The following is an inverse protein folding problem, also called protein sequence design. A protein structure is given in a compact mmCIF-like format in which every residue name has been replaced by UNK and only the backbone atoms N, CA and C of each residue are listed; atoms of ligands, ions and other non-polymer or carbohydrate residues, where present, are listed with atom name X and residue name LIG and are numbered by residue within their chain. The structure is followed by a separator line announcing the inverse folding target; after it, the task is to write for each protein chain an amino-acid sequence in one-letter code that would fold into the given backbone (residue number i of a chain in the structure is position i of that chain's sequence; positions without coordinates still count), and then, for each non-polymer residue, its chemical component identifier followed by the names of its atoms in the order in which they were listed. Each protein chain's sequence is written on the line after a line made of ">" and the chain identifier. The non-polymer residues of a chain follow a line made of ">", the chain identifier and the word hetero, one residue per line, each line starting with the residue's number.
data_IF_837126350913
#
_entry.id   IF_837126350913
#
_cell.length_a   1.000
_cell.length_b   1.000
_cell.length_c   1.000
_cell.angle_alpha   90.00
_cell.angle_beta   90.00
_cell.angle_gamma   90.00
#
_symmetry.space_group_name_H-M   'P 1'
#
loop_
_entity.id
_entity.type
_entity.pdbx_description
1 polymer ?
#
# COMPACT_ATOMS: atom_id res chain seq x y z
N UNK A 1 2.47 30.19 -21.96
CA UNK A 1 2.23 29.66 -20.79
C UNK A 1 0.49 29.40 -20.43
N UNK A 2 0.12 30.41 -20.34
CA UNK A 2 -1.58 29.53 -20.04
C UNK A 2 -2.02 28.26 -20.67
N UNK A 3 -1.93 27.87 -21.94
CA UNK A 3 -2.49 27.13 -22.68
C UNK A 3 -2.07 25.69 -22.16
N UNK A 4 -0.21 25.54 -21.74
CA UNK A 4 0.48 24.73 -21.24
C UNK A 4 -0.12 24.35 -19.55
N UNK A 5 -0.28 25.42 -18.59
CA UNK A 5 -0.88 24.98 -17.05
C UNK A 5 -2.15 24.88 -17.42
N UNK A 6 -3.19 24.86 -19.02
CA UNK A 6 -4.53 24.41 -18.31
C UNK A 6 -4.62 23.18 -19.28
N UNK A 7 -3.57 22.71 -20.00
CA UNK A 7 -3.23 21.12 -20.81
C UNK A 7 -2.75 20.62 -19.57
N UNK A 8 -1.79 20.59 -18.60
CA UNK A 8 -1.66 19.85 -17.06
C UNK A 8 -2.51 19.92 -16.65
N UNK A 9 -3.81 21.30 -16.42
CA UNK A 9 -4.72 20.58 -15.09
C UNK A 9 -5.55 19.88 -15.85
N UNK A 10 -6.16 19.86 -16.91
CA UNK A 10 -7.15 18.84 -17.58
C UNK A 10 -6.35 17.21 -17.44
N UNK A 11 -5.01 17.15 -17.78
CA UNK A 11 -4.04 16.01 -17.93
C UNK A 11 -4.39 15.32 -16.01
N UNK A 12 -3.78 16.56 -15.20
CA UNK A 12 -3.67 16.24 -14.06
C UNK A 12 -5.51 15.67 -13.41
N UNK A 13 -6.35 16.53 -13.56
CA UNK A 13 -7.60 15.80 -13.03
C UNK A 13 -8.48 14.79 -13.98
N UNK A 14 -8.23 14.62 -15.13
CA UNK A 14 -8.17 13.68 -15.90
C UNK A 14 -7.66 12.27 -15.21
N UNK A 15 -6.56 12.26 -15.21
CA UNK A 15 -6.10 11.15 -14.22
C UNK A 15 -6.52 10.84 -13.02
N UNK A 16 -6.49 11.87 -12.56
CA UNK A 16 -7.41 11.86 -10.69
C UNK A 16 -9.02 11.05 -10.97
N UNK A 17 -9.41 11.44 -12.16
CA UNK A 17 -11.15 10.75 -12.09
C UNK A 17 -10.76 9.17 -12.56
N UNK A 18 -9.80 9.02 -13.30
CA UNK A 18 -9.64 7.85 -13.68
C UNK A 18 -8.90 6.91 -12.72
N UNK A 19 -7.92 7.49 -11.82
CA UNK A 19 -7.59 6.99 -10.33
C UNK A 19 -8.51 6.95 -9.46
N UNK A 20 -9.61 7.27 -9.51
CA UNK A 20 -10.60 7.72 -8.69
C UNK A 20 -11.85 6.72 -8.67
N UNK A 21 -12.02 6.12 -10.10
CA UNK A 21 -13.07 5.06 -10.64
C UNK A 21 -12.26 3.83 -10.64
N UNK A 22 -11.17 3.52 -11.08
CA UNK A 22 -10.08 2.62 -10.88
C UNK A 22 -10.01 2.04 -8.89
N UNK A 23 -9.69 2.59 -8.30
CA UNK A 23 -9.73 2.70 -6.84
C UNK A 23 -11.07 2.51 -6.33
N UNK A 24 -12.13 2.84 -7.10
CA UNK A 24 -13.54 2.74 -6.44
C UNK A 24 -13.85 1.28 -6.60
N UNK A 25 -13.65 1.07 -8.09
CA UNK A 25 -14.05 -0.35 -8.55
C UNK A 25 -13.54 -2.02 -7.75
N UNK A 26 -11.98 -1.78 -7.48
CA UNK A 26 -11.14 -2.12 -6.74
C UNK A 26 -11.38 -2.20 -5.37
N UNK A 27 -11.83 -1.55 -4.39
CA UNK A 27 -12.34 -1.18 -3.39
C UNK A 27 -12.66 -2.62 -2.22
N UNK A 28 -13.60 -2.63 -2.79
CA UNK A 28 -14.60 -4.56 -2.24
C UNK A 28 -13.30 -5.14 -2.05
N UNK A 29 -12.39 -5.57 -2.88
CA UNK A 29 -11.35 -6.73 -3.22
C UNK A 29 -10.38 -6.46 -2.04
N UNK A 30 -9.60 -4.89 -2.54
CA UNK A 30 -8.60 -3.97 -1.65
C UNK A 30 -9.02 -4.39 0.05
N UNK A 31 -10.15 -4.00 0.31
CA UNK A 31 -11.02 -3.92 1.80
C UNK A 31 -11.00 -5.85 2.51
N UNK A 32 -11.14 -6.76 1.43
CA UNK A 32 -11.26 -7.88 1.49
C UNK A 32 -9.76 -8.66 1.70
N UNK A 33 -8.64 -8.16 0.96
CA UNK A 33 -7.55 -8.01 1.32
C UNK A 33 -6.93 -7.84 2.79
N UNK A 34 -7.42 -6.79 2.85
CA UNK A 34 -6.50 -5.77 3.94
C UNK A 34 -7.09 -6.18 5.24
N UNK A 35 -8.41 -6.95 5.07
CA UNK A 35 -9.12 -7.75 6.63
C UNK A 35 -8.47 -9.10 7.06
N UNK A 36 -8.08 -9.47 5.52
CA UNK A 36 -7.74 -10.98 5.83
C UNK A 36 -6.13 -10.72 6.35
N UNK A 37 -5.11 -9.56 5.49
CA UNK A 37 -4.01 -9.55 6.11
C UNK A 37 -3.89 -8.99 7.89
N UNK A 38 -4.57 -7.86 8.32
CA UNK A 38 -4.42 -7.87 8.84
C UNK A 38 -5.52 -8.41 10.46
N UNK A 39 -6.70 -8.76 10.11
CA UNK A 39 -7.74 -9.17 11.39
C UNK A 39 -7.00 -9.91 12.76
N UNK A 40 -5.69 -10.96 12.44
CA UNK A 40 -5.03 -11.49 13.36
C UNK A 40 -4.47 -10.32 14.48
N UNK A 41 -4.23 -8.98 14.07
CA UNK A 41 -4.06 -7.93 15.21
C UNK A 41 -5.01 -6.54 15.50
N UNK A 42 -6.18 -7.02 14.99
CA UNK A 42 -7.50 -6.12 14.97
C UNK A 42 -8.03 -6.65 16.34
N UNK A 43 -8.81 -5.72 17.54
CA UNK A 43 -8.83 -5.71 18.59
C UNK A 43 -10.92 -5.98 18.70
N UNK A 44 -11.29 -5.66 17.42
CA UNK A 44 -12.64 -6.40 17.12
C UNK A 44 -13.35 -7.42 16.46
N UNK A 45 -12.03 -8.27 16.25
CA UNK A 45 -12.82 -9.65 15.54
C UNK A 45 -11.70 -10.67 16.56
N UNK A 46 -12.59 -11.13 17.09
CA UNK A 46 -12.49 -12.19 17.95
C UNK A 46 -11.68 -13.72 17.22
N UNK A 47 -10.72 -14.30 17.75
CA UNK A 47 -10.02 -15.57 17.28
C UNK A 47 -11.17 -16.61 16.26
N UNK A 48 -12.47 -16.61 17.08
CA UNK A 48 -13.04 -17.67 16.58
C UNK A 48 -13.80 -17.19 15.76
N UNK A 49 -14.00 -15.77 15.50
CA UNK A 49 -14.74 -15.18 14.58
C UNK A 49 -14.04 -14.18 13.08
N UNK A 50 -12.44 -14.95 12.85
CA UNK A 50 -11.42 -14.33 11.90
C UNK A 50 -12.36 -15.10 10.55
N UNK A 51 -12.24 -14.39 9.52
CA UNK A 51 -12.82 -14.34 8.43
C UNK A 51 -11.72 -15.55 7.54
N UNK A 52 -12.20 -17.06 7.18
CA UNK A 52 -11.84 -18.35 6.92
C UNK A 52 -11.38 -17.94 5.10
N UNK A 53 -11.93 -16.70 4.83
CA UNK A 53 -11.03 -16.71 3.47
C UNK A 53 -11.31 -15.48 2.35
N UNK A 54 -11.60 -15.75 1.06
CA UNK A 54 -11.90 -14.36 0.41
C UNK A 54 -13.40 -14.63 0.53
N UNK A 55 -13.99 -15.44 -0.17
CA UNK A 55 -15.39 -16.51 -0.38
C UNK A 55 -16.46 -15.83 1.03
N UNK A 56 -15.43 -16.17 2.45
CA UNK A 56 -16.24 -16.10 3.77
C UNK A 56 -16.05 -14.79 4.16
N UNK A 57 -15.21 -14.02 3.61
CA UNK A 57 -15.26 -12.24 4.14
C UNK A 57 -16.08 -11.76 3.19
N UNK A 58 -16.10 -11.93 1.88
CA UNK A 58 -16.92 -11.27 0.79
C UNK A 58 -18.68 -11.63 1.36
N UNK A 59 -18.93 -12.73 1.99
CA UNK A 59 -20.32 -13.23 2.03
C UNK A 59 -20.57 -12.57 3.74
N UNK A 60 -19.40 -12.17 4.12
CA UNK A 60 -20.08 -12.02 5.50
C UNK A 60 -20.20 -10.17 6.10
N UNK A 61 -19.22 -9.64 5.10
CA UNK A 61 -19.16 -8.19 5.02
C UNK A 61 -20.37 -7.57 5.03
N UNK A 62 -21.22 -7.59 3.96
CA UNK A 62 -22.19 -7.53 3.65
C UNK A 62 -23.68 -7.45 4.95
N UNK A 63 -23.48 -8.76 5.30
CA UNK A 63 -24.54 -9.60 6.57
C UNK A 63 -23.99 -8.48 8.20
N UNK A 64 -22.53 -8.05 8.02
CA UNK A 64 -22.15 -7.86 9.71
C UNK A 64 -22.35 -6.28 9.63
N UNK A 65 -21.43 -5.82 8.46
CA UNK A 65 -21.81 -4.06 8.66
C UNK A 65 -22.84 -3.18 7.36
N UNK A 66 -23.01 -3.93 6.44
CA UNK A 66 -24.06 -3.40 5.32
C UNK A 66 -22.83 -3.26 4.03
N UNK A 67 -23.65 -3.86 2.83
CA UNK A 67 -23.00 -3.44 1.98
C UNK A 67 -22.05 -2.46 1.04
N UNK A 68 -22.22 -1.04 1.66
CA UNK A 68 -21.64 0.19 1.59
C UNK A 68 -20.51 0.10 2.49
N UNK A 69 -20.22 -1.33 3.49
CA UNK A 69 -19.04 -1.47 3.85
C UNK A 69 -17.68 -1.50 3.16
N UNK A 70 -18.07 -2.10 2.28
CA UNK A 70 -17.09 -3.08 1.20
C UNK A 70 -16.21 -1.65 1.21
N UNK A 71 -16.76 0.01 0.46
CA UNK A 71 -15.73 0.93 0.07
C UNK A 71 -15.03 1.75 1.35
N UNK A 72 -15.53 1.18 3.03
CA UNK A 72 -14.89 1.81 3.77
C UNK A 72 -13.03 2.17 3.75
N UNK A 73 -13.11 3.15 3.90
CA UNK A 73 -11.48 3.94 3.90
C UNK A 73 -11.06 4.53 2.32
N UNK A 74 -12.15 3.71 1.23
CA UNK A 74 -12.55 4.21 0.04
C UNK A 74 -11.77 5.99 -0.34
N UNK A 75 -12.59 6.48 0.97
CA UNK A 75 -11.84 8.05 0.72
C UNK A 75 -10.21 8.77 0.23
N UNK A 76 -9.87 7.95 1.73
CA UNK A 76 -8.18 8.47 1.62
C UNK A 76 -7.66 7.77 0.44
N UNK A 77 -7.73 6.63 -0.37
CA UNK A 77 -7.34 6.38 -1.19
C UNK A 77 -7.57 7.44 -2.66
N UNK A 78 -8.58 7.96 -2.90
CA UNK A 78 -9.21 8.97 -4.11
C UNK A 78 -8.58 10.22 -3.65
N UNK A 79 -8.20 10.36 -2.52
CA UNK A 79 -7.79 11.91 -2.16
C UNK A 79 -6.08 11.77 -2.26
N UNK A 80 -5.67 10.37 -2.15
CA UNK A 80 -4.26 10.31 -2.14
C UNK A 80 -3.58 10.76 -3.49
N UNK A 81 -4.22 10.56 -4.66
CA UNK A 81 -3.51 10.48 -5.78
C UNK A 81 -3.27 11.88 -6.29
N UNK A 82 -4.05 13.06 -5.56
CA UNK A 82 -3.61 14.61 -6.11
C UNK A 82 -2.61 14.77 -5.27
N UNK A 83 -2.16 14.44 -4.09
CA UNK A 83 -0.97 14.86 -3.33
C UNK A 83 0.32 13.79 -3.56
N UNK A 84 0.21 12.39 -4.42
CA UNK A 84 1.08 11.95 -4.78
C UNK A 84 1.71 12.47 -6.09
N UNK A 85 0.72 12.76 -6.75
CA UNK A 85 0.91 13.46 -8.61
C UNK A 85 1.80 14.53 -8.04
N UNK A 86 1.11 15.90 -7.41
CA UNK A 86 1.89 16.88 -7.29
C UNK A 86 3.54 16.61 -6.56
N UNK A 87 3.93 15.92 -5.94
CA UNK A 87 4.91 15.36 -5.50
C UNK A 87 5.65 14.34 -6.29
N UNK A 88 5.07 13.95 -7.26
CA UNK A 88 5.67 13.27 -8.11
C UNK A 88 6.21 14.07 -9.51
N UNK A 89 5.28 15.36 -9.58
CA UNK A 89 5.63 16.49 -10.36
C UNK A 89 7.06 17.39 -10.07
N UNK A 90 7.35 17.84 -8.64
CA UNK A 90 7.70 18.45 -8.16
C UNK A 90 9.46 17.69 -8.02
N UNK A 91 9.26 16.28 -7.78
CA UNK A 91 10.22 15.68 -7.76
C UNK A 91 11.47 14.74 -8.20
N UNK A 92 10.49 13.81 -8.96
CA UNK A 92 10.75 12.63 -9.49
C UNK A 92 11.94 12.37 -10.72
N UNK A 93 11.95 14.10 -11.01
CA UNK A 93 13.01 14.05 -11.99
C UNK A 93 14.37 14.85 -11.40
N UNK A 94 13.97 15.33 -10.36
CA UNK A 94 15.00 15.55 -9.71
C UNK A 94 16.13 14.49 -8.95
N UNK A 95 15.00 13.92 -8.55
CA UNK A 95 15.76 12.59 -8.07
C UNK A 95 15.97 11.34 -9.36
N UNK A 96 15.74 11.77 -10.36
CA UNK A 96 16.39 10.66 -11.76
C UNK A 96 17.79 11.21 -12.39
N UNK A 97 17.51 12.39 -12.36
CA UNK A 97 19.08 13.61 -12.20
C UNK A 97 19.86 13.33 -11.36
N UNK A 98 19.40 13.75 -10.19
CA UNK A 98 20.68 13.38 -9.14
C UNK A 98 21.48 12.09 -8.88
N UNK A 99 20.57 10.81 -9.03
CA UNK A 99 20.87 9.59 -9.42
C UNK A 99 21.74 8.93 -10.89
N UNK A 100 20.97 9.14 -11.63
CA UNK A 100 20.57 8.61 -12.85
C UNK A 100 21.34 10.04 -14.06
N UNK A 101 21.87 10.86 -13.74
CA UNK A 101 22.87 11.73 -14.80
C UNK A 101 24.32 11.06 -15.12
N UNK A 102 24.08 11.40 -16.39
CA UNK A 102 24.73 10.94 -17.22
C UNK A 102 25.61 9.46 -17.11
N UNK A 103 24.56 8.52 -16.32
CA UNK A 103 24.42 6.90 -16.50
C UNK A 103 23.77 6.62 -17.88
N UNK A 104 24.96 6.12 -18.31
CA UNK A 104 24.31 4.84 -19.47
C UNK A 104 23.81 4.11 -18.99
N UNK A 105 22.39 3.23 -19.66
CA UNK A 105 21.59 1.80 -19.12
C UNK A 105 22.37 1.18 -20.05
N UNK A 106 23.03 1.11 -21.55
CA UNK A 106 23.59 0.23 -22.21
C UNK A 106 25.09 -0.32 -21.51
N UNK A 107 25.77 0.80 -21.34
CA UNK A 107 27.02 0.53 -20.50
C UNK A 107 27.19 0.23 -19.44
N UNK A 108 26.44 0.68 -18.50
CA UNK A 108 26.57 0.55 -16.82
C UNK A 108 25.08 0.26 -16.48
N UNK A 109 24.95 -1.63 -16.64
CA UNK A 109 24.11 -1.74 -15.89
C UNK A 109 23.78 -2.08 -14.41
N UNK A 110 24.37 -2.00 -13.73
CA UNK A 110 24.66 -2.18 -12.39
C UNK A 110 24.25 -1.04 -11.77
N UNK A 111 25.24 0.19 -12.10
CA UNK A 111 25.20 1.63 -11.88
C UNK A 111 23.93 2.03 -12.11
N UNK A 112 23.41 2.07 -13.30
CA UNK A 112 21.73 2.67 -13.62
C UNK A 112 20.79 2.06 -12.63
N UNK A 113 21.17 0.12 -12.70
CA UNK A 113 19.66 -0.02 -11.65
C UNK A 113 20.12 0.60 -10.76
N UNK A 114 21.16 0.44 -9.70
CA UNK A 114 21.54 0.91 -8.43
C UNK A 114 20.66 2.35 -8.34
N UNK A 115 21.29 3.28 -9.50
CA UNK A 115 20.85 4.68 -9.33
C UNK A 115 19.02 4.48 -9.77
N UNK A 116 18.76 4.12 -10.29
CA UNK A 116 17.08 3.64 -10.14
C UNK A 116 16.13 3.23 -9.13
N UNK A 117 16.98 2.08 -8.45
CA UNK A 117 15.94 2.11 -7.06
C UNK A 117 16.40 3.18 -5.89
N UNK A 118 17.74 3.72 -5.73
CA UNK A 118 17.83 4.91 -5.20
C UNK A 118 16.77 6.24 -5.73
N UNK A 119 16.53 6.35 -6.76
CA UNK A 119 16.08 7.62 -7.35
C UNK A 119 13.77 7.14 -6.73
N UNK A 120 13.88 5.80 -7.08
CA UNK A 120 12.54 5.67 -7.01
C UNK A 120 12.26 5.38 -5.31
N UNK A 121 13.17 5.13 -4.76
CA UNK A 121 13.12 5.00 -3.34
C UNK A 121 13.29 6.38 -2.45
N UNK A 122 13.74 7.37 -2.79
CA UNK A 122 13.82 9.21 -2.56
C UNK A 122 12.53 8.85 -2.87
N UNK A 123 11.96 9.09 -3.83
CA UNK A 123 10.75 10.17 -4.39
C UNK A 123 10.07 9.30 -3.72
N UNK A 124 9.97 7.68 -3.68
CA UNK A 124 8.46 7.35 -2.78
C UNK A 124 8.44 7.93 -1.50
N UNK A 125 9.63 7.45 -0.77
CA UNK A 125 9.73 7.98 0.72
C UNK A 125 9.57 9.73 1.24
N UNK A 126 9.71 10.55 -0.25
CA UNK A 126 9.45 12.00 -0.21
C UNK A 126 7.96 11.73 -0.44
N UNK A 127 7.43 11.14 -0.88
CA UNK A 127 6.19 11.35 -1.19
C UNK A 127 5.13 10.66 0.15
N UNK A 128 5.77 9.50 0.61
CA UNK A 128 5.31 8.94 1.67
C UNK A 128 5.04 9.94 3.42
N UNK A 129 6.27 10.90 3.11
CA UNK A 129 6.36 11.79 4.17
C UNK A 129 5.21 12.75 4.65
N UNK A 130 4.69 13.26 2.96
CA UNK A 130 3.68 13.83 3.23
C UNK A 130 1.60 12.58 3.08
N UNK A 131 2.21 11.46 2.57
CA UNK A 131 0.59 10.93 2.03
C UNK A 131 0.33 9.74 3.41
N UNK A 132 1.63 9.28 3.82
CA UNK A 132 1.19 8.41 4.70
C UNK A 132 0.39 8.52 5.56
N UNK A 133 -0.19 9.30 6.48
CA UNK A 133 -1.34 9.64 7.03
C UNK A 133 -2.55 9.03 6.38
N UNK A 134 -2.68 9.14 5.26
CA UNK A 134 -3.72 8.65 4.25
C UNK A 134 -3.61 7.32 3.79
N UNK A 135 -2.55 6.92 4.15
CA UNK A 135 -2.66 5.26 3.70
C UNK A 135 -2.70 4.58 5.04
N UNK A 136 -2.29 4.77 5.99
CA UNK A 136 -2.67 4.55 7.53
C UNK A 136 -4.29 4.68 7.90
N UNK A 137 -4.74 5.72 7.68
CA UNK A 137 -6.13 5.78 7.88
C UNK A 137 -6.85 5.15 7.24
N UNK A 138 -6.82 5.01 5.80
CA UNK A 138 -7.21 3.73 4.97
C UNK A 138 -7.15 2.28 5.39
N UNK A 139 -5.97 2.24 6.01
CA UNK A 139 -5.76 0.38 6.45
C UNK A 139 -6.69 0.69 8.02
N UNK A 140 -6.81 1.48 8.34
CA UNK A 140 -7.40 1.58 10.01
C UNK A 140 -9.12 1.30 9.90
N UNK A 141 -9.40 2.09 9.09
CA UNK A 141 -10.77 2.64 8.39
C UNK A 141 -11.50 1.32 7.60
N UNK A 142 -10.21 0.43 6.69
CA UNK A 142 -10.56 -0.94 6.15
C UNK A 142 -10.78 -2.36 7.18
N UNK A 143 -9.63 -1.78 7.93
CA UNK A 143 -9.37 -3.15 9.04
C UNK A 143 -10.93 -2.68 10.58
N UNK A 144 -11.49 -1.90 10.40
CA UNK A 144 -12.57 -1.77 11.47
C UNK A 144 -13.88 -2.55 10.56
N UNK A 145 -14.62 -3.37 11.71
CA UNK A 145 -15.58 -4.10 11.40
C UNK A 145 -16.65 -3.92 12.08
N UNK A 146 -16.73 -2.52 13.13
CA UNK A 146 -17.68 -2.27 13.51
C UNK A 146 -19.12 -2.32 13.04
N UNK A 147 -20.12 -1.91 13.57
CA UNK A 147 -21.31 -1.50 12.69
C UNK A 147 -21.17 0.01 13.20
N UNK A 148 -22.26 0.08 12.04
CA UNK A 148 -22.57 1.73 12.24
C UNK A 148 -23.48 2.18 13.03
N UNK A 149 -23.31 3.19 13.63
CA UNK A 149 -23.66 3.75 14.86
C UNK A 149 -23.55 3.48 16.24
N UNK A 150 -22.62 2.31 16.88
CA UNK A 150 -22.36 2.04 17.96
C UNK A 150 -20.88 1.85 18.31
N UNK A 151 -20.47 0.81 17.19
CA UNK A 151 -19.53 -0.19 17.39
C UNK A 151 -18.08 0.10 16.28
N UNK A 152 -17.98 1.11 15.93
CA UNK A 152 -17.11 1.80 14.93
C UNK A 152 -15.73 2.21 15.96
N UNK A 153 -14.75 2.10 15.55
CA UNK A 153 -13.95 2.62 16.04
C UNK A 153 -13.32 4.47 15.56
N UNK A 154 -13.46 4.39 14.16
CA UNK A 154 -13.37 5.42 13.68
C UNK A 154 -15.20 6.16 13.14
N UNK A 155 -15.10 7.33 13.15
CA UNK A 155 -16.41 7.47 12.26
C UNK A 155 -16.17 8.05 10.73
N UNK A 156 -14.79 8.38 10.11
CA UNK A 156 -14.18 8.27 8.80
C UNK A 156 -12.84 8.78 8.94
N UNK A 157 -12.46 9.43 7.22
CA UNK A 157 -10.65 9.83 7.53
C UNK A 157 -10.49 10.85 8.89
N UNK A 158 -11.41 11.89 8.48
CA UNK A 158 -10.70 12.94 9.83
C UNK A 158 -10.90 12.66 11.22
N UNK A 159 -11.46 11.68 11.46
CA UNK A 159 -11.72 11.09 12.93
C UNK A 159 -10.73 10.12 13.66
N UNK A 160 -10.25 9.52 12.09
CA UNK A 160 -9.25 8.20 12.64
C UNK A 160 -8.16 9.45 12.56
N UNK A 161 -7.63 10.20 11.44
CA UNK A 161 -6.55 10.93 11.95
C UNK A 161 -6.35 11.88 13.25
N UNK A 162 -7.81 12.18 13.67
CA UNK A 162 -7.36 13.38 14.93
C UNK A 162 -7.34 12.59 16.34
N UNK A 163 -7.84 11.17 16.16
CA UNK A 163 -7.99 10.03 17.35
C UNK A 163 -6.53 9.59 17.41
N UNK A 164 -6.10 8.94 16.47
CA UNK A 164 -4.68 8.59 16.49
C UNK A 164 -4.03 9.96 16.98
N UNK A 165 -3.72 11.42 16.44
CA UNK A 165 -3.10 12.54 16.78
C UNK A 165 -2.46 12.59 18.17
N UNK A 166 -4.12 12.99 18.64
CA UNK A 166 -4.21 13.00 20.16
C UNK A 166 -3.46 11.84 21.01
N UNK A 167 -3.92 10.14 20.54
CA UNK A 167 -3.83 9.53 21.63
C UNK A 167 -1.86 9.19 21.34
N UNK A 168 -1.14 9.55 20.27
CA UNK A 168 -0.01 8.94 19.94
C UNK A 168 0.49 9.95 18.98
N UNK A 169 0.30 10.98 18.96
CA UNK A 169 0.64 11.88 18.24
C UNK A 169 1.28 11.88 16.93
N UNK A 170 2.52 12.27 16.10
CA UNK A 170 3.00 11.88 15.02
C UNK A 170 3.42 10.50 14.85
N UNK A 171 3.98 10.31 15.58
CA UNK A 171 4.75 9.09 15.26
C UNK A 171 3.80 7.62 15.42
N UNK A 172 2.35 8.00 16.04
CA UNK A 172 1.51 7.10 15.44
C UNK A 172 1.13 7.25 14.08
N UNK A 173 0.72 8.13 13.24
CA UNK A 173 -0.16 8.14 12.23
C UNK A 173 1.24 7.77 11.32
N UNK A 174 2.92 7.83 11.20
CA UNK A 174 3.69 7.07 10.84
C UNK A 174 4.41 5.38 10.94
N UNK A 175 3.74 4.98 11.96
CA UNK A 175 3.98 3.35 11.83
C UNK A 175 4.06 2.43 10.93
N UNK A 176 5.23 2.38 10.44
CA UNK A 176 5.66 1.18 9.86
C UNK A 176 6.42 2.00 8.70
N UNK A 177 6.61 2.95 9.12
CA UNK A 177 7.30 3.91 7.96
C UNK A 177 8.45 3.82 7.15
N UNK A 178 9.14 2.76 7.49
CA UNK A 178 10.66 2.51 7.44
C UNK A 178 10.61 0.95 6.96
N UNK A 179 9.34 0.22 7.38
CA UNK A 179 9.44 -0.85 6.42
C UNK A 179 8.53 -0.69 5.04
N UNK A 180 8.20 0.40 4.78
CA UNK A 180 7.40 0.47 3.78
C UNK A 180 8.30 1.06 2.73
N UNK A 181 9.22 1.87 3.41
CA UNK A 181 10.58 2.35 2.54
C UNK A 181 11.37 0.93 1.75
N UNK A 182 11.65 0.12 2.40
CA UNK A 182 12.17 -1.08 2.69
C UNK A 182 11.61 -1.62 1.05
N UNK A 183 9.91 -1.80 1.21
CA UNK A 183 9.15 -2.34 0.69
C UNK A 183 8.84 -2.02 -0.93
N UNK A 184 8.82 -0.59 -0.73
CA UNK A 184 9.36 -0.14 -2.33
C UNK A 184 10.59 -0.17 -2.89
N UNK A 185 11.66 -0.71 -2.37
CA UNK A 185 12.74 -0.66 -3.07
C UNK A 185 12.62 -2.16 -3.54
N UNK A 186 12.46 -2.93 -2.96
CA UNK A 186 11.93 -5.07 -3.10
C UNK A 186 10.81 -4.99 -4.27
N UNK A 187 10.12 -4.15 -3.89
CA UNK A 187 9.11 -4.19 -5.11
C UNK A 187 9.62 -3.61 -6.80
N UNK A 188 10.72 -2.39 -6.25
CA UNK A 188 11.34 -1.60 -7.43
C UNK A 188 12.43 -2.66 -7.83
N UNK A 189 12.84 -3.00 -7.38
CA UNK A 189 14.06 -4.05 -7.78
C UNK A 189 13.52 -5.41 -8.14
N UNK A 190 12.53 -6.05 -7.98
CA UNK A 190 11.91 -7.37 -8.33
C UNK A 190 10.98 -6.89 -9.76
N UNK A 191 10.36 -5.32 -10.01
CA UNK A 191 9.70 -5.23 -10.55
C UNK A 191 10.69 -5.00 -12.52
N UNK A 192 11.71 -3.92 -11.83
CA UNK A 192 12.62 -3.92 -12.95
C UNK A 192 13.73 -5.22 -13.69
N UNK A 193 13.72 -6.25 -12.80
CA UNK A 193 15.08 -7.41 -12.56
C UNK A 193 13.92 -8.31 -13.69
N UNK A 194 12.69 -8.36 -12.97
CA UNK A 194 11.50 -9.43 -14.10
C UNK A 194 11.56 -8.94 -15.38
N UNK A 195 10.89 -7.59 -15.10
CA UNK A 195 10.91 -6.84 -16.64
C UNK A 195 12.04 -6.81 -17.52
N UNK A 196 13.15 -6.78 -16.75
CA UNK A 196 14.17 -6.86 -18.21
C UNK A 196 14.50 -8.36 -18.47
N UNK A 197 14.25 -9.16 -17.76
CA UNK A 197 14.44 -10.45 -18.25
C UNK A 197 13.31 -11.08 -19.18
N UNK A 198 12.10 -10.42 -18.87
CA UNK A 198 10.49 -10.78 -19.43
C UNK A 198 11.22 -10.15 -20.85
N UNK A 199 11.40 -8.86 -20.72
CA UNK A 199 12.07 -7.88 -22.80
C UNK A 199 12.79 -8.95 -22.86
N UNK A 200 13.76 -9.18 -22.58
CA UNK A 200 15.27 -10.26 -23.15
C UNK A 200 14.84 -11.51 -23.81
N UNK A 201 13.62 -12.05 -22.91
CA UNK A 201 13.40 -13.21 -23.75
C UNK A 201 12.16 -13.13 -24.81
N UNK A 202 12.13 -11.80 -25.10
CA UNK A 202 10.37 -11.56 -26.32
C UNK A 202 11.68 -11.65 -27.25
N UNK A 203 10.88 -12.30 -28.69
CA UNK A 203 11.40 -12.18 -29.87
C UNK A 203 11.50 -10.85 -30.37
N UNK A 204 10.56 -10.02 -30.53
CA UNK A 204 10.06 -8.83 -30.54
C UNK A 204 9.97 -7.91 -30.01
N UNK A 205 10.45 -6.99 -29.04
CA UNK A 205 9.65 -6.41 -27.70
C UNK A 205 8.84 -5.16 -27.81
N UNK A 206 9.39 -4.64 -29.50
CA UNK A 206 8.37 -3.58 -30.40
C UNK A 206 7.34 -3.76 -30.92
N UNK A 207 7.41 -5.28 -31.75
CA UNK A 207 6.05 -5.65 -32.52
C UNK A 207 5.19 -6.37 -31.56
N UNK A 208 5.10 -6.80 -30.17
CA UNK A 208 4.79 -7.25 -29.49
C UNK A 208 3.65 -6.41 -29.40
N UNK A 209 2.34 -7.87 -29.85
CA UNK A 209 1.10 -7.24 -29.66
C UNK A 209 0.36 -7.47 -28.39
N UNK A 210 -0.60 -5.77 -28.07
CA UNK A 210 -0.76 -5.02 -27.37
C UNK A 210 -0.73 -6.16 -25.84
N UNK A 211 -1.97 -7.07 -25.89
CA UNK A 211 -2.78 -7.89 -25.15
C UNK A 211 -1.51 -9.02 -24.66
N UNK A 212 0.21 -9.09 -25.38
CA UNK A 212 0.89 -9.79 -24.64
C UNK A 212 1.17 -8.61 -24.08
N UNK A 213 1.92 -7.75 -23.98
CA UNK A 213 2.40 -6.93 -23.37
C UNK A 213 1.84 -6.29 -22.09
N UNK A 214 0.57 -6.09 -22.14
CA UNK A 214 -0.28 -6.01 -21.28
C UNK A 214 -0.22 -7.39 -20.07
N UNK A 215 -0.41 -8.48 -20.48
CA UNK A 215 -0.13 -9.57 -19.76
C UNK A 215 1.01 -9.91 -19.05
N UNK A 216 2.30 -9.58 -19.73
CA UNK A 216 3.58 -9.56 -19.46
C UNK A 216 3.83 -8.11 -18.44
N UNK A 217 2.89 -7.30 -17.97
CA UNK A 217 3.12 -5.86 -17.27
C UNK A 217 2.51 -6.27 -15.96
N UNK A 218 0.71 -7.19 -15.81
CA UNK A 218 0.42 -7.67 -15.28
C UNK A 218 1.12 -8.84 -14.37
N UNK A 219 1.77 -9.85 -15.07
CA UNK A 219 2.64 -11.12 -14.60
C UNK A 219 3.78 -10.69 -13.80
N UNK A 220 4.47 -9.44 -14.36
CA UNK A 220 5.68 -8.18 -13.72
C UNK A 220 5.16 -7.70 -12.21
N UNK A 221 4.21 -7.19 -12.41
CA UNK A 221 3.56 -6.29 -11.29
C UNK A 221 3.34 -7.40 -10.15
N UNK A 222 2.62 -8.47 -10.42
CA UNK A 222 2.20 -9.49 -8.97
C UNK A 222 2.97 -10.52 -8.86
N UNK A 223 4.01 -10.74 -9.80
CA UNK A 223 4.83 -11.45 -9.43
C UNK A 223 6.33 -10.42 -7.88
N UNK A 224 5.99 -9.31 -8.87
CA UNK A 224 6.84 -8.14 -7.64
C UNK A 224 6.04 -7.59 -6.41
N UNK A 225 4.50 -8.05 -6.47
CA UNK A 225 4.05 -7.69 -5.49
C UNK A 225 4.27 -8.68 -4.77
N UNK A 226 4.25 -9.93 -5.26
CA UNK A 226 4.17 -11.33 -4.26
C UNK A 226 5.56 -10.71 -3.41
N UNK A 227 6.58 -10.86 -3.66
CA UNK A 227 7.94 -10.89 -3.02
C UNK A 227 8.31 -9.22 -2.42
N UNK A 228 7.56 -8.67 -2.61
CA UNK A 228 7.24 -7.77 -1.51
C UNK A 228 6.49 -7.71 -0.34
N UNK A 229 5.24 -8.36 -0.58
CA UNK A 229 4.38 -8.66 0.05
C UNK A 229 4.80 -8.87 1.93
N UNK A 230 5.45 -9.29 2.10
CA UNK A 230 5.87 -9.73 3.58
C UNK A 230 6.24 -8.60 3.88
N UNK A 231 6.63 -7.47 3.39
CA UNK A 231 6.81 -5.98 3.75
C UNK A 231 5.58 -4.99 4.06
N UNK A 232 4.71 -5.57 2.89
CA UNK A 232 3.59 -4.77 2.77
C UNK A 232 2.64 -5.01 4.37
N UNK A 233 2.77 -6.68 4.57
CA UNK A 233 2.06 -7.17 5.96
C UNK A 233 2.70 -6.46 6.88
N UNK A 234 3.82 -6.51 7.20
CA UNK A 234 4.56 -5.70 8.88
C UNK A 234 4.07 -4.58 8.46
N UNK A 235 4.60 -3.62 7.42
CA UNK A 235 3.93 -2.21 7.19
C UNK A 235 2.64 -2.44 8.19
N UNK A 236 1.60 -2.73 7.32
CA UNK A 236 -0.05 -2.66 7.94
C UNK A 236 -0.18 -2.73 9.56
N UNK A 237 0.20 -3.99 9.79
CA UNK A 237 0.53 -4.58 11.17
C UNK A 237 0.73 -3.82 12.32
N UNK A 238 1.57 -3.04 11.77
CA UNK A 238 2.47 -2.02 12.46
C UNK A 238 1.76 -0.54 12.67
N UNK A 239 0.72 0.03 11.28
CA UNK A 239 -0.06 0.66 11.58
C UNK A 239 -1.32 0.17 12.35
N UNK A 240 -1.69 -0.91 12.45
CA UNK A 240 -2.94 -1.51 13.47
C UNK A 240 -1.96 -1.37 15.18
N UNK A 241 -1.62 -1.03 15.82
CA UNK A 241 -0.60 -1.03 16.97
C UNK A 241 -1.28 0.63 17.17
N UNK A 242 -1.08 1.65 16.75
CA UNK A 242 -1.46 3.08 17.00
C UNK A 242 -2.65 3.25 17.55
N UNK A 243 -2.84 3.86 18.80
CA UNK A 243 -3.58 4.24 19.73
C UNK A 243 -3.71 2.74 20.57
N UNK A 244 -3.18 2.21 20.74
CA UNK A 244 -3.27 0.99 21.67
C UNK A 244 -1.80 1.48 22.96
N UNK A 245 -2.48 1.39 23.84
CA UNK A 245 -1.63 1.60 25.16
C UNK A 245 -1.15 0.08 25.50
N UNK A 246 0.21 -0.56 25.31
CA UNK A 246 1.08 -1.57 26.09
C UNK A 246 1.33 -2.32 24.89
N UNK A 247 1.22 -2.14 23.69
CA UNK A 247 1.80 -3.52 22.92
C UNK A 247 2.62 -3.09 21.89
N UNK A 248 3.89 -3.38 22.05
CA UNK A 248 5.20 -3.27 21.11
C UNK A 248 5.27 -2.99 20.24
N UNK A 249 6.67 -1.92 20.27
CA UNK A 249 7.14 -0.30 19.57
C UNK A 249 7.77 -0.65 18.48
N UNK A 250 8.26 -1.87 18.17
CA UNK A 250 9.15 -2.52 17.03
C UNK A 250 9.13 -3.06 15.62
N UNK A 251 9.62 -2.71 15.04
CA UNK A 251 9.42 -3.82 13.65
C UNK A 251 9.86 -5.20 13.61
N UNK A 252 10.66 -5.17 14.25
CA UNK A 252 11.01 -6.86 15.17
C UNK A 252 9.91 -7.60 15.73
N UNK A 253 9.37 -6.81 16.55
CA UNK A 253 7.91 -7.42 17.36
C UNK A 253 7.02 -7.54 16.29
N UNK A 254 6.55 -7.06 15.11
CA UNK A 254 5.85 -7.15 14.64
C UNK A 254 5.96 -8.39 13.21
N UNK A 255 7.20 -8.44 13.20
CA UNK A 255 7.55 -10.02 12.48
C UNK A 255 7.46 -11.25 13.53
N UNK A 256 7.73 -11.49 14.69
CA UNK A 256 7.60 -12.12 15.81
C UNK A 256 6.55 -12.11 16.31
N UNK A 257 5.31 -11.60 16.09
CA UNK A 257 4.29 -11.50 16.76
C UNK A 257 3.70 -12.89 16.00
N UNK A 258 3.85 -13.54 14.97
CA UNK A 258 3.27 -14.90 14.70
C UNK A 258 3.75 -16.20 15.18
N UNK A 259 4.62 -16.25 16.11
CA UNK A 259 5.57 -16.85 16.76
C UNK A 259 5.22 -16.81 18.10
N UNK A 260 4.73 -15.79 19.08
CA UNK A 260 4.29 -15.66 20.09
C UNK A 260 2.88 -15.93 20.61
N UNK A 261 1.70 -16.42 19.52
CA UNK A 261 0.24 -16.57 19.65
C UNK A 261 0.39 -18.35 19.00
N UNK A 262 1.54 -18.65 18.55
CA UNK A 262 1.27 -20.22 18.34
C UNK A 262 1.58 -21.42 19.05
N UNK A 263 1.30 -22.21 20.04
CA UNK A 263 1.56 -23.76 20.35
C UNK A 263 2.24 -22.62 21.96
N UNK A 264 1.08 -23.37 23.09
CA UNK A 264 1.25 -23.46 24.26
C UNK A 264 0.23 -24.68 24.36
N UNK A 265 0.79 -25.43 23.57
CA UNK A 265 0.21 -27.06 23.42
C UNK A 265 0.52 -27.57 25.16
N UNK A 266 -1.06 -27.45 25.93
CA UNK A 266 -1.29 -28.09 27.13
C UNK A 266 -0.92 -29.02 26.96
N UNK A 267 0.47 -29.96 27.95
CA UNK A 267 0.38 -31.50 27.78
C UNK A 267 0.25 -31.44 29.14
N UNK A 268 -1.19 -32.08 29.13
CA UNK A 268 -1.70 -32.91 30.24
C UNK A 268 -1.30 -34.09 30.46
N UNK A 269 0.06 -35.04 30.88
CA UNK A 269 -0.15 -36.31 31.58
C UNK A 269 0.63 -36.34 32.74
#
# INVERSE_FOLDING_TARGET
>A
MADQAISFAKDFLAGGVAAAISKTAVAPIERVKLLLQVQHASKQIAVDKQYKGIIDCVVRIPKEQGFVSFWRGNLANVIRYFPTQALNFAFKDKYKQVFLGGVDKHKQFWRYFAGNLASGGAAGATSLCFVYPLDFARTRLAADVGKAGASREFNGLGDCLVKIFRSDGLRGLYQGFNVSVQGIIIYRAAYFGIYDTAKGMLPDPKNTHIVVSWMIAQTVTAVAGVMSYPFDTVRRRMMMQSGRKGEQNCTLDAISFPQKRGYHVHWNH
#
